data_IF_662471575879
#
_entry.id   IF_662471575879
#
_cell.length_a   1.000
_cell.length_b   1.000
_cell.length_c   1.000
_cell.angle_alpha   90.00
_cell.angle_beta   90.00
_cell.angle_gamma   90.00
#
_symmetry.space_group_name_H-M   'P 1'
#
loop_
_entity.id
_entity.type
_entity.pdbx_description
1 polymer ?
#
# COMPACT_ATOMS: atom_id res chain seq x y z
N UNK A 1 1.88 24.58 4.01
CA UNK A 1 3.35 23.95 3.61
C UNK A 1 2.69 22.78 2.09
N UNK A 2 3.75 22.39 1.83
CA UNK A 2 3.96 21.79 0.30
C UNK A 2 3.33 20.38 0.88
N UNK A 3 2.49 19.31 0.38
CA UNK A 3 2.38 17.77 0.44
C UNK A 3 3.52 17.18 -0.11
N UNK A 4 4.13 16.59 0.99
CA UNK A 4 5.39 15.54 0.49
C UNK A 4 5.60 14.13 0.49
N UNK A 5 5.25 13.49 -0.41
CA UNK A 5 5.23 11.77 -0.87
C UNK A 5 6.46 11.77 -0.90
N UNK A 6 6.69 10.32 -0.30
CA UNK A 6 7.87 9.33 -0.75
C UNK A 6 7.63 8.09 -1.18
N UNK A 7 8.34 7.59 -1.97
CA UNK A 7 8.46 6.51 -2.48
C UNK A 7 9.58 5.56 -2.41
N UNK A 8 9.29 4.36 -1.45
CA UNK A 8 10.98 3.05 -1.36
C UNK A 8 10.61 2.15 -1.79
N UNK A 9 11.05 1.33 -2.52
CA UNK A 9 11.27 -0.23 -2.67
C UNK A 9 12.63 -0.45 -1.37
N UNK A 10 11.74 -1.13 -0.69
CA UNK A 10 12.60 -1.79 0.91
C UNK A 10 13.27 -3.36 0.63
N UNK A 11 12.85 -3.61 -0.19
CA UNK A 11 13.28 -5.24 -0.71
C UNK A 11 13.11 -6.25 0.63
N UNK A 12 12.35 -5.82 1.41
CA UNK A 12 11.58 -6.72 2.80
C UNK A 12 11.57 -5.60 3.99
N UNK A 13 10.79 -5.11 4.30
CA UNK A 13 10.26 -4.20 5.58
C UNK A 13 11.21 -4.82 6.86
N UNK A 14 11.31 -6.12 6.74
CA UNK A 14 11.78 -7.04 8.15
C UNK A 14 12.95 -7.18 8.18
N UNK A 15 13.84 -6.77 6.83
CA UNK A 15 15.32 -7.28 6.59
C UNK A 15 15.75 -5.55 7.08
N UNK A 16 14.72 -4.20 7.18
CA UNK A 16 15.39 -2.73 7.86
C UNK A 16 16.27 -2.87 8.85
N UNK A 17 17.06 -2.88 9.37
CA UNK A 17 17.73 -2.75 10.80
C UNK A 17 17.39 -1.35 11.47
N UNK A 18 15.96 -1.16 11.29
CA UNK A 18 15.48 -0.03 12.46
C UNK A 18 15.41 -0.33 13.65
N UNK A 19 15.11 0.69 14.55
CA UNK A 19 14.82 0.25 15.87
C UNK A 19 13.52 0.11 16.29
N UNK A 20 12.68 1.11 15.33
CA UNK A 20 10.99 0.67 15.38
C UNK A 20 10.47 0.93 13.93
N UNK A 21 9.41 0.99 13.49
CA UNK A 21 8.67 1.09 12.17
C UNK A 21 8.27 3.24 12.53
N UNK A 22 7.85 3.52 13.51
CA UNK A 22 8.02 4.69 14.11
C UNK A 22 8.96 5.52 13.95
N UNK A 23 9.60 5.38 14.47
CA UNK A 23 11.25 5.92 14.38
C UNK A 23 11.99 6.22 13.03
N UNK A 24 11.94 5.07 11.64
CA UNK A 24 12.02 4.75 10.50
C UNK A 24 10.99 6.12 9.64
N UNK A 25 9.33 6.19 10.08
CA UNK A 25 8.72 7.30 9.45
C UNK A 25 9.12 8.50 10.08
N UNK A 26 9.34 8.96 11.16
CA UNK A 26 9.18 9.99 11.48
C UNK A 26 10.42 10.76 10.96
N UNK A 27 11.82 10.16 10.86
CA UNK A 27 13.03 10.32 9.93
C UNK A 27 13.10 10.78 8.90
N UNK A 28 11.85 10.25 7.91
CA UNK A 28 11.52 10.11 6.89
C UNK A 28 10.66 11.73 6.35
N UNK A 29 10.45 12.18 7.18
CA UNK A 29 10.24 13.69 7.39
C UNK A 29 8.72 13.79 6.00
N UNK A 30 7.60 13.08 5.74
CA UNK A 30 7.05 13.09 4.67
C UNK A 30 5.47 12.59 5.37
N UNK A 31 4.75 13.59 4.37
CA UNK A 31 3.23 12.73 4.86
C UNK A 31 2.86 11.55 4.11
N UNK A 32 3.16 11.67 2.93
CA UNK A 32 2.81 9.73 2.90
C UNK A 32 3.82 9.12 2.44
N UNK A 33 4.26 7.98 2.75
CA UNK A 33 5.39 6.81 2.43
C UNK A 33 4.80 5.80 2.17
N UNK A 34 4.80 5.56 0.49
CA UNK A 34 4.50 4.18 0.32
C UNK A 34 6.20 3.46 0.52
N UNK A 35 6.41 2.13 0.66
CA UNK A 35 6.69 1.41 0.73
C UNK A 35 6.70 0.07 -0.04
N UNK A 36 7.62 -0.30 -0.99
CA UNK A 36 7.53 -1.48 -1.78
C UNK A 36 8.12 -2.46 -1.60
N UNK A 37 7.98 -3.91 -2.24
CA UNK A 37 8.51 -5.62 -1.48
C UNK A 37 8.45 -5.49 -0.48
N UNK A 38 7.26 -4.95 0.42
CA UNK A 38 7.41 -5.44 2.00
C UNK A 38 7.28 -7.04 2.17
N UNK A 39 7.34 -7.70 1.51
CA UNK A 39 7.50 -9.46 1.86
C UNK A 39 6.83 -9.63 3.05
N UNK A 40 5.78 -8.80 3.68
CA UNK A 40 4.96 -9.22 4.74
C UNK A 40 4.02 -9.64 4.66
N UNK A 41 3.35 -11.13 5.05
CA UNK A 41 2.19 -11.25 4.77
C UNK A 41 1.13 -11.19 5.84
N UNK A 42 -0.12 -11.32 5.83
CA UNK A 42 -1.38 -11.01 6.70
C UNK A 42 -0.86 -11.61 8.46
N UNK A 43 -0.56 -12.92 8.55
CA UNK A 43 -0.04 -13.93 9.34
C UNK A 43 1.62 -13.50 9.74
N UNK A 44 2.21 -13.02 9.26
CA UNK A 44 3.75 -12.56 9.16
C UNK A 44 3.63 -11.25 10.01
N UNK A 45 2.55 -10.16 9.99
CA UNK A 45 2.41 -8.80 9.83
C UNK A 45 2.14 -8.51 11.66
N UNK A 46 2.91 -7.94 12.27
CA UNK A 46 3.22 -7.52 13.70
C UNK A 46 2.53 -5.85 14.30
N UNK A 47 1.82 -6.22 15.20
CA UNK A 47 1.15 -4.74 15.60
C UNK A 47 1.70 -3.70 15.55
N UNK A 48 3.29 -3.69 15.88
CA UNK A 48 3.89 -2.39 15.54
C UNK A 48 4.25 -1.70 13.96
N UNK A 49 4.54 -2.71 13.15
CA UNK A 49 4.11 -2.36 12.28
C UNK A 49 3.28 -2.03 10.91
N UNK A 50 1.98 -2.86 11.73
CA UNK A 50 0.57 -2.36 11.12
C UNK A 50 -0.15 -0.91 11.92
N UNK A 51 0.17 -0.95 13.01
CA UNK A 51 -0.32 0.27 14.16
C UNK A 51 0.85 1.04 14.38
N UNK A 52 1.01 2.35 13.56
CA UNK A 52 1.96 3.63 13.80
C UNK A 52 1.43 4.71 14.35
N UNK A 53 1.64 5.13 15.56
CA UNK A 53 1.04 6.52 16.49
C UNK A 53 1.40 7.45 15.61
N UNK A 54 0.23 8.24 14.98
CA UNK A 54 0.43 9.26 14.13
C UNK A 54 0.67 8.99 12.45
N UNK A 55 0.57 7.53 12.12
CA UNK A 55 0.37 7.53 10.67
C UNK A 55 -0.80 6.07 10.72
N UNK A 56 -1.61 6.49 9.58
CA UNK A 56 -2.94 5.38 9.00
C UNK A 56 -2.10 4.28 8.23
N UNK A 57 -2.24 2.97 7.98
CA UNK A 57 -1.67 2.26 7.16
C UNK A 57 -2.49 1.42 6.48
N UNK A 58 -1.93 1.34 5.43
CA UNK A 58 -2.92 0.59 4.11
C UNK A 58 -2.12 -0.27 3.39
N UNK A 59 -1.70 -1.62 3.93
CA UNK A 59 -1.10 -2.53 3.72
C UNK A 59 -2.16 -3.62 2.19
N UNK A 60 -1.34 -3.95 1.43
CA UNK A 60 -1.73 -4.74 0.06
C UNK A 60 -0.49 -5.93 0.22
N UNK A 61 -1.25 -7.58 0.13
CA UNK A 61 -0.78 -8.44 0.99
C UNK A 61 -0.51 -9.40 -0.79
N UNK A 62 0.52 -10.41 -1.06
CA UNK A 62 0.99 -10.73 -1.82
C UNK A 62 -0.42 -12.13 -1.81
N UNK A 63 -1.43 -12.26 -2.42
CA UNK A 63 -2.00 -13.64 -2.19
C UNK A 63 -2.13 -14.99 -2.35
N UNK A 64 -1.06 -14.91 -3.33
CA UNK A 64 -0.29 -16.23 -3.75
C UNK A 64 0.62 -16.92 -3.42
N UNK A 65 1.71 -16.20 -3.01
CA UNK A 65 3.41 -16.41 -2.90
C UNK A 65 3.51 -15.59 -1.35
N UNK A 66 3.85 -16.19 -0.16
CA UNK A 66 4.35 -16.09 0.67
C UNK A 66 5.66 -15.28 0.79
N UNK A 67 5.39 -13.94 0.84
CA UNK A 67 7.07 -13.40 1.17
C UNK A 67 7.08 -12.66 0.02
N UNK A 68 6.73 -12.76 -1.35
CA UNK A 68 7.12 -12.28 -2.27
C UNK A 68 6.92 -11.39 -2.95
N UNK A 69 5.93 -10.44 -2.81
CA UNK A 69 5.39 -9.26 -2.77
C UNK A 69 5.23 -8.07 -1.73
N UNK A 70 4.09 -7.12 -1.82
CA UNK A 70 3.34 -6.54 -0.78
C UNK A 70 3.80 -4.85 -1.07
N UNK A 71 2.82 -4.74 -0.76
CA UNK A 71 2.65 -2.67 -0.44
C UNK A 71 2.54 -1.90 0.60
N UNK A 72 3.08 -1.26 1.46
CA UNK A 72 2.42 -0.30 2.26
C UNK A 72 2.53 0.92 2.37
N UNK A 73 1.62 1.72 2.44
CA UNK A 73 1.06 3.51 2.45
C UNK A 73 0.78 3.57 4.09
N UNK A 74 2.02 4.36 4.83
CA UNK A 74 1.80 5.01 5.63
C UNK A 74 1.79 6.79 5.28
N UNK A 75 0.01 7.32 6.06
CA UNK A 75 -0.35 8.38 5.98
C UNK A 75 -0.03 9.26 7.15
N UNK A 76 0.53 9.93 7.36
CA UNK A 76 0.67 11.02 8.58
C UNK A 76 -1.16 11.64 8.44
N UNK A 77 -1.45 11.18 10.04
CA UNK A 77 -3.17 11.71 10.03
C UNK A 77 -3.46 13.07 9.29
N UNK A 78 -2.51 13.95 9.49
CA UNK A 78 -2.31 15.54 8.87
C UNK A 78 -2.77 15.22 7.26
N UNK A 79 -2.40 14.25 6.37
CA UNK A 79 -2.71 13.95 5.09
C UNK A 79 -3.13 12.78 4.79
N UNK A 80 -4.02 12.15 6.02
CA UNK A 80 -4.99 10.88 5.97
C UNK A 80 -5.71 11.11 4.57
N UNK A 81 -6.29 9.89 3.71
CA UNK A 81 -6.43 10.24 2.24
C UNK A 81 -7.89 9.75 2.26
N UNK A 82 -9.28 10.95 1.94
CA UNK A 82 -10.45 10.51 1.76
C UNK A 82 -10.84 9.14 2.08
N UNK A 83 -10.55 8.40 1.29
CA UNK A 83 -10.11 6.60 0.78
C UNK A 83 -9.46 5.97 0.33
N UNK A 84 -9.28 4.92 0.97
CA UNK A 84 -7.97 3.72 0.24
C UNK A 84 -8.59 2.20 -0.21
N UNK A 85 -8.06 1.82 -1.34
CA UNK A 85 -8.71 0.58 -2.31
C UNK A 85 -7.26 -0.37 -2.69
N UNK A 86 -7.43 -1.22 -2.57
CA UNK A 86 -6.60 -2.03 -3.22
C UNK A 86 -6.93 -2.41 -4.28
N UNK A 87 -6.23 -2.52 -5.26
CA UNK A 87 -6.41 -2.51 -6.83
C UNK A 87 -7.30 -1.39 -7.47
N UNK A 88 -6.46 -1.10 -9.55
CA UNK A 88 -7.29 -0.39 -9.94
C UNK A 88 -8.23 0.26 -10.82
N UNK A 89 -9.06 -1.46 -10.78
CA UNK A 89 -10.70 -1.55 -11.42
C UNK A 89 -11.44 -1.17 -10.50
N UNK A 90 -11.75 -1.27 -9.04
CA UNK A 90 -12.81 -1.16 -7.67
C UNK A 90 -13.42 -2.10 -7.85
N UNK A 91 -12.33 -3.44 -8.58
CA UNK A 91 -13.68 -4.85 -7.83
C UNK A 91 -13.26 -5.51 -6.68
N UNK A 92 -12.72 -4.67 -5.95
CA UNK A 92 -12.63 -4.93 -4.73
C UNK A 92 -13.40 -4.34 -3.68
N UNK A 93 -13.74 -3.60 -4.46
CA UNK A 93 -15.34 -2.70 -3.56
C UNK A 93 -16.56 -3.33 -3.25
N UNK A 94 -17.06 -3.40 -2.32
CA UNK A 94 -18.37 -4.27 -1.94
C UNK A 94 -19.16 -3.68 -2.55
N UNK A 95 -19.28 -2.37 -3.15
CA UNK A 95 -20.35 -1.48 -3.84
C UNK A 95 -19.85 -0.48 -4.33
N UNK A 96 -20.74 -0.61 -5.37
CA UNK A 96 -20.16 0.07 -6.73
C UNK A 96 -20.34 1.95 -6.62
N UNK A 97 -20.97 2.12 -5.76
CA UNK A 97 -20.98 3.70 -5.02
C UNK A 97 -19.68 3.92 -4.88
N UNK A 98 -19.01 2.98 -3.90
CA UNK A 98 -17.71 3.11 -3.04
C UNK A 98 -16.79 2.80 -3.99
N UNK A 99 -16.60 2.90 -5.76
CA UNK A 99 -14.41 2.66 -6.40
C UNK A 99 -14.61 4.06 -6.04
N UNK A 100 -13.33 3.96 -5.67
CA UNK A 100 -12.15 5.25 -6.38
C UNK A 100 -12.13 4.88 -7.45
N UNK A 101 -12.43 5.78 -8.01
CA UNK A 101 -12.90 6.19 -10.08
C UNK A 101 -11.12 6.78 -10.18
N UNK A 102 -10.76 6.19 -11.20
CA UNK A 102 -9.30 6.78 -12.05
C UNK A 102 -9.84 7.79 -12.30
N UNK A 103 -8.57 9.02 -12.28
CA UNK A 103 -8.77 10.17 -13.49
C UNK A 103 -8.55 9.70 -15.02
N UNK A 104 -9.20 9.70 -15.94
CA UNK A 104 -9.19 9.51 -17.11
C UNK A 104 -10.53 8.52 -17.85
N UNK A 105 -10.17 8.37 -19.35
CA UNK A 105 -11.10 7.28 -19.71
C UNK A 105 -10.24 5.89 -19.82
N UNK A 106 -10.98 5.25 -18.75
CA UNK A 106 -10.73 3.84 -18.40
C UNK A 106 -11.48 2.82 -19.56
N UNK A 107 -12.01 3.09 -20.43
CA UNK A 107 -12.71 2.19 -20.73
C UNK A 107 -11.85 1.69 -21.83
N UNK A 108 -10.74 2.66 -22.62
CA UNK A 108 -9.34 1.91 -23.80
C UNK A 108 -8.84 0.87 -23.05
N UNK A 109 -8.80 0.81 -21.22
CA UNK A 109 -7.55 0.22 -20.66
C UNK A 109 -8.48 -1.18 -20.00
N UNK A 110 -9.74 -0.94 -19.90
CA UNK A 110 -10.58 -2.38 -19.21
C UNK A 110 -9.89 -3.39 -19.20
N UNK A 111 -9.34 -3.71 -20.13
CA UNK A 111 -8.64 -5.43 -20.18
C UNK A 111 -7.35 -5.24 -19.57
N UNK A 112 -6.41 -4.49 -19.95
CA UNK A 112 -5.55 -4.24 -19.03
C UNK A 112 -5.11 -3.80 -17.54
N UNK A 113 -6.16 -3.04 -17.27
CA UNK A 113 -6.60 -2.76 -15.51
C UNK A 113 -6.96 -3.84 -15.73
N UNK A 114 -8.07 -4.52 -15.89
CA UNK A 114 -8.03 -6.01 -15.10
C UNK A 114 -7.18 -7.55 -14.79
N UNK A 115 -6.44 -6.87 -16.24
CA UNK A 115 -5.02 -8.03 -15.94
C UNK A 115 -4.37 -7.69 -14.97
N UNK A 116 -3.69 -6.51 -14.67
CA UNK A 116 -3.04 -5.85 -13.68
C UNK A 116 -3.92 -6.14 -12.24
N UNK A 117 -5.09 -5.89 -12.15
CA UNK A 117 -5.69 -6.38 -10.64
C UNK A 117 -5.68 -8.08 -10.68
N UNK A 118 -5.58 -8.64 -11.54
CA UNK A 118 -5.31 -10.37 -11.17
C UNK A 118 -4.07 -10.73 -11.02
N UNK A 119 -3.04 -9.71 -11.46
CA UNK A 119 -1.46 -10.47 -11.35
C UNK A 119 -1.41 -10.59 -10.20
N UNK A 120 -1.64 -10.14 -9.04
CA UNK A 120 -1.22 -10.57 -7.94
C UNK A 120 -2.00 -12.09 -7.52
N UNK A 121 -2.84 -11.97 -8.38
CA UNK A 121 -3.54 -13.37 -8.62
C UNK A 121 -2.98 -14.01 -9.85
N UNK A 122 -1.69 -14.19 -9.95
CA UNK A 122 -1.11 -14.75 -11.47
C UNK A 122 -0.13 -14.84 -11.65
N UNK A 123 0.83 -14.63 -10.61
CA UNK A 123 2.19 -14.42 -10.41
C UNK A 123 2.77 -15.88 -10.02
N UNK A 124 2.95 -16.58 -10.70
CA UNK A 124 3.04 -18.40 -10.59
C UNK A 124 4.73 -18.61 -10.05
#
# INVERSE_FOLDING_TARGET
MPLTILTWNVNGIRAMKVKSTKQLLDSLQADIICLQETKVTRDMLDEPTAIVEGYDSYFSFSRKRTGYSGTVNYCNMRACPLKAEEGLTGRHSSSYEDIIKCYGDTDKYASDLDALDAEDYQML
#
